data_IF_656697164666
#
_entry.id   IF_656697164666
#
_cell.length_a   1.000
_cell.length_b   1.000
_cell.length_c   1.000
_cell.angle_alpha   90.00
_cell.angle_beta   90.00
_cell.angle_gamma   90.00
#
_symmetry.space_group_name_H-M   'P 1'
#
loop_
_entity.id
_entity.type
_entity.pdbx_description
1 polymer ?
#
# COMPACT_ATOMS: atom_id res chain seq x y z
N UNK A 1 22.34 -19.88 13.67
CA UNK A 1 21.60 -19.14 13.29
C UNK A 1 20.31 -19.13 14.79
N UNK A 2 19.81 -18.00 14.58
CA UNK A 2 19.01 -18.20 15.81
C UNK A 2 17.62 -18.96 15.52
N UNK A 3 16.87 -19.65 15.90
CA UNK A 3 15.62 -20.62 16.18
C UNK A 3 14.49 -19.82 16.31
N UNK A 4 14.01 -19.39 15.72
CA UNK A 4 12.35 -19.20 15.58
C UNK A 4 11.44 -19.88 15.26
N UNK A 5 10.43 -19.68 16.27
CA UNK A 5 8.87 -20.55 16.39
C UNK A 5 8.01 -20.39 15.53
N UNK A 6 7.87 -19.16 15.00
CA UNK A 6 7.26 -18.57 14.44
C UNK A 6 7.40 -17.28 12.64
N UNK A 7 6.87 -17.30 12.05
CA UNK A 7 7.32 -15.94 11.05
C UNK A 7 5.81 -15.42 10.55
N UNK A 8 6.39 -14.12 11.18
CA UNK A 8 5.45 -12.84 10.43
C UNK A 8 5.73 -12.58 9.07
N UNK A 9 4.80 -12.41 7.99
CA UNK A 9 5.26 -11.37 6.90
C UNK A 9 3.91 -11.02 6.58
N UNK A 10 4.79 -10.05 5.76
CA UNK A 10 3.86 -8.96 4.95
C UNK A 10 3.71 -9.37 3.55
N UNK A 11 2.25 -8.92 2.94
CA UNK A 11 1.80 -9.51 2.08
C UNK A 11 1.86 -8.52 0.57
N UNK A 12 1.89 -7.29 0.96
CA UNK A 12 2.11 -6.43 -0.50
C UNK A 12 2.87 -6.27 -0.66
N UNK A 13 3.89 -6.02 -2.05
CA UNK A 13 5.09 -5.70 -2.29
C UNK A 13 6.27 -6.76 -1.37
N UNK A 14 5.63 -7.85 -0.68
CA UNK A 14 6.59 -8.63 -0.31
C UNK A 14 6.09 -9.86 -1.11
N UNK A 15 5.45 -10.49 -1.13
CA UNK A 15 4.93 -11.84 -1.69
C UNK A 15 4.07 -11.16 -2.56
N UNK A 16 2.59 -10.88 -2.79
CA UNK A 16 2.15 -9.87 -3.84
C UNK A 16 2.88 -8.79 -4.39
N UNK A 17 2.64 -8.95 -5.91
CA UNK A 17 2.94 -7.37 -6.75
C UNK A 17 2.31 -6.07 -6.97
N UNK A 18 1.79 -5.60 -5.62
CA UNK A 18 0.66 -4.08 -5.55
C UNK A 18 1.33 -3.33 -6.70
N UNK A 19 2.70 -3.07 -6.76
CA UNK A 19 3.14 -2.00 -7.41
C UNK A 19 2.73 -2.47 -9.16
N UNK A 20 3.39 -3.82 -9.42
CA UNK A 20 2.94 -3.94 -10.74
C UNK A 20 1.48 -3.76 -10.86
N UNK A 21 0.38 -4.86 -10.13
CA UNK A 21 -0.79 -4.49 -10.11
C UNK A 21 -1.58 -3.07 -10.01
N UNK A 22 -1.03 -2.11 -9.29
CA UNK A 22 -1.45 -0.51 -9.71
C UNK A 22 -1.14 -0.04 -10.68
N UNK A 23 0.04 -0.38 -11.19
CA UNK A 23 0.45 0.41 -12.23
C UNK A 23 -0.34 -0.20 -13.62
N UNK A 24 -0.90 -1.29 -13.50
CA UNK A 24 -1.76 -1.74 -14.65
C UNK A 24 -3.27 -1.38 -14.62
N UNK A 25 -3.58 -1.20 -13.75
CA UNK A 25 -4.61 -0.37 -13.11
C UNK A 25 -5.05 0.94 -13.23
N UNK A 26 -3.71 1.70 -12.95
CA UNK A 26 -3.39 3.02 -13.37
C UNK A 26 -4.05 3.60 -15.07
N UNK A 27 -3.14 2.65 -15.47
CA UNK A 27 -3.14 2.94 -16.86
C UNK A 27 -4.48 2.41 -17.90
N UNK A 28 -5.35 1.45 -16.89
CA UNK A 28 -6.28 1.02 -18.01
C UNK A 28 -7.67 2.09 -17.35
N UNK A 29 -7.33 2.68 -16.11
CA UNK A 29 -8.14 3.79 -16.06
C UNK A 29 -8.19 4.94 -16.40
N UNK A 30 -6.77 5.40 -16.73
CA UNK A 30 -6.70 6.82 -17.50
C UNK A 30 -7.04 6.42 -18.91
N UNK A 31 -7.32 5.07 -19.45
CA UNK A 31 -7.83 5.26 -20.95
C UNK A 31 -9.50 5.25 -20.84
N UNK A 32 -9.86 4.07 -19.21
CA UNK A 32 -11.39 3.69 -19.14
C UNK A 32 -12.25 5.65 -18.89
N UNK A 33 -11.78 6.09 -18.19
CA UNK A 33 -12.07 7.67 -17.92
C UNK A 33 -11.76 8.80 -18.82
N UNK A 34 -10.79 8.62 -19.61
CA UNK A 34 -10.91 9.77 -20.66
C UNK A 34 -9.49 10.90 -19.39
N UNK A 35 -8.76 10.23 -19.45
CA UNK A 35 -8.06 11.18 -18.28
C UNK A 35 -7.10 12.01 -19.40
N UNK A 36 -6.87 12.00 -20.44
CA UNK A 36 -6.56 12.95 -21.03
C UNK A 36 -7.19 14.10 -21.17
N UNK A 37 -8.60 14.17 -20.83
CA UNK A 37 -8.94 15.60 -20.42
C UNK A 37 -8.74 16.06 -19.69
N UNK A 38 -8.25 16.13 -18.52
CA UNK A 38 -7.82 16.26 -17.87
C UNK A 38 -5.95 16.62 -17.22
N UNK A 39 -5.56 15.67 -17.80
CA UNK A 39 -3.57 15.62 -17.65
C UNK A 39 -3.35 15.48 -19.54
N UNK A 40 -2.10 16.24 -19.25
CA UNK A 40 -1.03 16.29 -20.56
C UNK A 40 -0.59 14.85 -20.98
N UNK A 41 -0.63 13.82 -20.10
CA UNK A 41 -0.07 12.32 -20.39
C UNK A 41 -0.41 11.20 -18.91
N UNK A 42 -0.53 10.17 -19.37
CA UNK A 42 -0.26 9.52 -18.41
C UNK A 42 0.73 9.43 -17.43
N UNK A 43 1.54 9.64 -17.60
CA UNK A 43 3.20 10.24 -16.96
C UNK A 43 2.26 11.05 -15.50
N UNK A 44 1.72 12.12 -16.37
CA UNK A 44 1.42 13.13 -15.59
C UNK A 44 0.59 12.88 -14.39
N UNK A 45 -0.43 12.02 -15.14
CA UNK A 45 -1.33 11.51 -13.79
C UNK A 45 -0.32 10.81 -12.98
N UNK A 46 0.15 9.59 -13.11
CA UNK A 46 0.81 8.96 -12.18
C UNK A 46 1.87 10.05 -11.21
N UNK A 47 2.56 10.87 -11.77
CA UNK A 47 3.51 11.85 -10.77
C UNK A 47 2.64 12.74 -9.82
N UNK A 48 1.44 12.91 -9.90
CA UNK A 48 0.38 13.57 -9.03
C UNK A 48 -0.12 12.76 -8.35
N UNK A 49 -0.51 11.31 -8.53
CA UNK A 49 -1.37 9.99 -7.60
C UNK A 49 -0.37 9.62 -6.75
N UNK A 50 1.11 9.51 -7.12
CA UNK A 50 1.58 8.18 -6.20
C UNK A 50 2.46 9.60 -4.82
N UNK A 51 3.17 10.95 -4.81
CA UNK A 51 3.52 11.10 -3.89
C UNK A 51 2.35 11.54 -3.22
N UNK A 52 0.84 12.07 -3.19
CA UNK A 52 0.03 11.64 -2.87
C UNK A 52 -0.76 10.83 -2.20
N UNK A 53 -0.63 9.79 -3.06
CA UNK A 53 -1.37 8.31 -2.30
C UNK A 53 -0.52 7.88 -1.09
N UNK A 54 1.20 8.14 -1.00
CA UNK A 54 1.75 7.68 -0.12
C UNK A 54 1.31 9.32 1.29
N UNK A 55 1.34 10.28 0.70
CA UNK A 55 1.11 10.83 2.16
C UNK A 55 -0.14 10.95 2.65
N UNK A 56 -1.44 10.29 1.95
CA UNK A 56 -2.54 9.92 2.16
C UNK A 56 -2.52 8.10 3.42
N UNK A 57 -1.40 7.49 2.80
CA UNK A 57 -1.31 6.55 3.74
C UNK A 57 -0.57 6.10 5.33
N UNK A 58 0.47 7.55 4.71
CA UNK A 58 1.19 7.68 6.22
C UNK A 58 0.28 8.67 7.08
N UNK A 59 -0.64 9.52 6.57
CA UNK A 59 -1.93 10.05 7.58
C UNK A 59 -3.13 9.49 8.24
N UNK A 60 -3.58 8.18 7.22
CA UNK A 60 -4.29 7.15 7.56
C UNK A 60 -4.03 6.26 8.72
N UNK A 61 -2.40 6.09 8.45
CA UNK A 61 -1.68 5.06 9.65
C UNK A 61 -1.46 6.17 11.14
N UNK A 62 -1.60 7.36 10.81
CA UNK A 62 -1.55 8.07 11.94
C UNK A 62 -3.23 8.77 12.29
N UNK A 63 -4.00 7.69 11.91
CA UNK A 63 -5.25 8.22 12.26
C UNK A 63 -5.79 9.93 11.74
N UNK A 64 -5.18 10.48 11.12
CA UNK A 64 -5.28 12.05 10.49
C UNK A 64 -6.33 12.11 9.47
N UNK A 65 -6.98 10.69 8.91
CA UNK A 65 -7.50 10.64 7.94
C UNK A 65 -8.49 9.53 7.92
N UNK A 66 -9.67 9.55 7.18
CA UNK A 66 -10.39 8.18 7.38
C UNK A 66 -9.95 7.45 6.48
N UNK A 67 -10.34 5.99 6.10
CA UNK A 67 -10.61 4.96 4.86
C UNK A 67 -11.22 5.61 3.91
N UNK A 68 -12.44 6.18 4.20
CA UNK A 68 -13.58 6.97 2.94
C UNK A 68 -12.57 8.12 2.36
N UNK A 69 -12.15 8.80 3.21
CA UNK A 69 -10.99 9.87 2.60
C UNK A 69 -9.94 9.85 2.05
N UNK A 70 -9.38 8.62 1.85
CA UNK A 70 -8.30 8.31 1.73
C UNK A 70 -8.43 8.08 0.29
N UNK A 71 -9.46 6.84 -0.14
CA UNK A 71 -10.03 6.30 -1.05
C UNK A 71 -10.50 7.03 -2.11
N UNK A 72 -11.01 8.14 -1.95
CA UNK A 72 -11.36 9.60 -2.71
C UNK A 72 -10.59 10.30 -3.46
N UNK A 73 -10.35 10.64 -2.32
CA UNK A 73 -9.03 12.32 -1.99
C UNK A 73 -7.63 11.55 -3.28
N UNK A 74 -7.48 10.14 -2.67
CA UNK A 74 -6.13 10.05 -3.76
C UNK A 74 -6.60 10.42 -5.05
N UNK A 75 -7.54 10.16 -5.43
CA UNK A 75 -7.72 10.64 -6.63
C UNK A 75 -8.53 11.48 -7.35
N UNK A 76 -9.34 12.43 -6.52
CA UNK A 76 -9.61 13.92 -6.48
C UNK A 76 -9.07 14.54 -6.46
N UNK A 77 -7.47 14.77 -5.33
CA UNK A 77 -6.37 15.90 -5.72
C UNK A 77 -5.71 15.59 -6.85
N UNK A 78 -5.58 14.44 -7.47
CA UNK A 78 -4.59 14.62 -8.83
C UNK A 78 -5.53 15.03 -9.85
N UNK A 79 -7.02 14.76 -9.87
CA UNK A 79 -8.02 15.40 -10.74
C UNK A 79 -8.20 16.97 -10.64
N UNK A 80 -8.17 17.69 -9.71
CA UNK A 80 -7.79 19.46 -9.03
C UNK A 80 -7.09 19.48 -9.64
N UNK A 81 -5.47 18.98 -9.84
CA UNK A 81 -4.47 19.62 -10.21
C UNK A 81 -3.90 19.28 -11.28
N UNK A 82 -4.45 18.17 -12.40
CA UNK A 82 -4.21 18.21 -13.99
C UNK A 82 -3.77 19.24 -14.48
N UNK A 83 -2.76 19.69 -15.33
CA UNK A 83 -2.09 20.85 -16.26
C UNK A 83 -3.42 21.23 -16.95
N UNK A 84 -4.62 20.23 -17.41
CA UNK A 84 -5.45 20.85 -18.78
C UNK A 84 -6.48 21.61 -17.73
N UNK A 85 -6.77 21.10 -16.98
CA UNK A 85 -7.91 21.58 -16.08
C UNK A 85 -7.57 22.95 -15.19
N UNK A 86 -6.42 22.73 -15.13
CA UNK A 86 -5.51 24.21 -14.29
C UNK A 86 -5.61 25.04 -15.22
N UNK A 87 -5.20 25.31 -16.68
CA UNK A 87 -5.19 26.21 -17.78
C UNK A 87 -6.05 26.51 -18.19
N UNK A 88 -7.20 25.61 -18.31
CA UNK A 88 -8.76 26.04 -18.59
C UNK A 88 -9.37 26.88 -17.74
N UNK A 89 -9.21 26.88 -15.96
CA UNK A 89 -9.37 27.55 -14.71
C UNK A 89 -8.68 28.70 -15.29
N UNK A 90 -7.80 28.91 -15.44
CA UNK A 90 -6.46 29.93 -15.38
C UNK A 90 -7.40 31.02 -16.74
N UNK A 91 -7.67 30.57 -18.11
CA UNK A 91 -8.21 30.80 -18.88
C UNK A 91 -9.64 31.99 -18.66
N UNK A 92 -10.38 31.14 -18.23
CA UNK A 92 -11.38 31.46 -17.27
C UNK A 92 -11.48 32.68 -16.71
N UNK A 93 -10.25 32.82 -15.35
CA UNK A 93 -10.31 33.89 -14.39
C UNK A 93 -9.76 35.16 -15.80
N UNK A 94 -8.41 34.69 -16.32
CA UNK A 94 -8.22 35.82 -17.27
C UNK A 94 -9.37 36.49 -18.31
N UNK A 95 -10.20 35.47 -18.72
CA UNK A 95 -11.54 36.62 -19.24
C UNK A 95 -12.40 37.11 -18.42
N UNK A 96 -12.50 37.07 -17.31
CA UNK A 96 -13.06 37.83 -15.94
C UNK A 96 -12.49 38.52 -15.11
N UNK A 97 -12.07 39.73 -15.64
CA UNK A 97 -11.73 40.91 -14.91
C UNK A 97 -12.63 41.15 -13.49
N UNK A 98 -12.25 40.15 -12.13
CA UNK A 98 -12.57 41.29 -11.28
C UNK A 98 -12.01 40.18 -9.73
N UNK A 99 -11.34 40.35 -9.04
CA UNK A 99 -11.50 40.00 -7.53
C UNK A 99 -10.30 39.46 -6.96
N UNK A 100 -9.55 39.13 -5.79
CA UNK A 100 -8.58 38.48 -5.15
C UNK A 100 -9.69 37.36 -4.31
N UNK A 101 -10.32 36.06 -4.72
CA UNK A 101 -10.51 35.32 -3.80
C UNK A 101 -9.65 33.93 -4.53
N UNK A 102 -9.48 33.70 -3.05
CA UNK A 102 -8.46 32.01 -3.08
C UNK A 102 -9.36 30.66 -3.49
N UNK A 103 -10.43 30.78 -4.15
CA UNK A 103 -10.90 29.51 -4.03
C UNK A 103 -11.01 28.94 -5.60
N UNK A 104 -10.35 27.65 -6.01
CA UNK A 104 -10.59 27.26 -7.27
C UNK A 104 -12.05 27.29 -8.21
N UNK A 105 -12.17 28.33 -8.93
CA UNK A 105 -13.46 28.49 -9.80
C UNK A 105 -13.61 27.56 -10.41
N UNK A 106 -14.13 26.23 -10.25
CA UNK A 106 -14.55 25.26 -10.61
C UNK A 106 -15.85 25.46 -9.74
N UNK A 107 -17.23 25.93 -11.07
CA UNK A 107 -18.39 25.74 -10.63
C UNK A 107 -19.03 24.61 -9.78
N UNK A 108 -19.77 24.83 -8.81
CA UNK A 108 -20.36 23.70 -8.02
C UNK A 108 -20.31 21.76 -8.75
N UNK A 109 -21.13 22.29 -9.68
CA UNK A 109 -21.71 21.41 -10.58
C UNK A 109 -20.28 20.28 -10.83
N UNK A 110 -19.01 21.40 -10.90
CA UNK A 110 -17.77 20.30 -11.28
C UNK A 110 -17.20 19.61 -10.35
N UNK A 111 -17.27 20.88 -9.48
CA UNK A 111 -16.44 20.42 -7.93
C UNK A 111 -17.22 18.86 -7.71
N UNK A 112 -18.34 18.67 -7.82
CA UNK A 112 -19.56 17.69 -7.44
C UNK A 112 -19.38 16.49 -8.72
N UNK A 113 -19.24 16.68 -9.33
CA UNK A 113 -18.26 15.86 -11.36
C UNK A 113 -17.44 14.81 -10.94
N UNK A 114 -16.11 15.75 -10.30
CA UNK A 114 -15.13 15.20 -9.90
C UNK A 114 -14.82 14.37 -9.10
N UNK A 115 -15.80 14.45 -7.86
CA UNK A 115 -16.00 13.96 -6.59
C UNK A 115 -16.52 12.78 -7.14
N UNK A 116 -17.49 12.91 -7.49
CA UNK A 116 -18.41 11.50 -8.15
C UNK A 116 -17.53 10.60 -9.66
N UNK A 117 -16.81 11.30 -9.98
CA UNK A 117 -15.72 10.04 -10.61
C UNK A 117 -14.84 10.02 -10.02
N UNK A 118 -14.23 10.62 -8.61
CA UNK A 118 -12.67 10.24 -7.95
C UNK A 118 -13.62 8.77 -7.62
N UNK A 119 -14.42 9.06 -6.61
CA UNK A 119 -15.34 7.49 -6.29
C UNK A 119 -15.77 6.53 -7.26
N UNK A 120 -15.85 6.82 -8.59
CA UNK A 120 -16.18 5.56 -9.40
C UNK A 120 -14.10 4.73 -9.52
N UNK A 121 -13.39 6.03 -9.69
CA UNK A 121 -12.48 5.53 -9.94
C UNK A 121 -11.65 4.94 -8.90
N UNK A 122 -11.82 5.13 -7.59
CA UNK A 122 -11.56 4.50 -6.11
C UNK A 122 -12.28 2.94 -6.38
N UNK A 123 -13.35 2.66 -6.73
CA UNK A 123 -13.96 1.85 -6.70
C UNK A 123 -13.21 0.44 -7.48
N UNK A 124 -13.28 1.11 -8.80
CA UNK A 124 -11.92 0.32 -10.23
C UNK A 124 -10.79 -0.07 -9.60
N UNK A 125 -10.10 1.10 -9.12
CA UNK A 125 -8.72 0.84 -8.82
C UNK A 125 -8.65 -0.45 -7.75
N UNK A 126 -9.56 -0.72 -6.69
CA UNK A 126 -9.97 -2.00 -5.79
C UNK A 126 -9.92 -3.54 -7.08
N UNK A 127 -10.86 -3.26 -7.79
CA UNK A 127 -11.12 -4.07 -8.58
C UNK A 127 -10.09 -4.40 -9.39
N UNK A 128 -9.72 -3.35 -10.51
CA UNK A 128 -8.65 -3.69 -11.16
C UNK A 128 -7.30 -4.47 -10.49
N UNK A 129 -6.92 -3.69 -9.08
CA UNK A 129 -5.47 -4.13 -8.40
C UNK A 129 -5.57 -5.46 -7.77
N UNK A 130 -6.97 -6.08 -7.90
CA UNK A 130 -7.16 -7.55 -7.20
C UNK A 130 -7.48 -8.20 -8.77
N UNK A 131 -7.70 -7.88 -9.59
CA UNK A 131 -8.24 -8.40 -11.20
C UNK A 131 -6.31 -8.75 -11.63
N UNK A 132 -5.48 -7.71 -11.58
CA UNK A 132 -3.91 -7.81 -11.85
C UNK A 132 -3.67 -8.31 -10.90
N UNK A 133 -3.60 -8.90 -9.75
CA UNK A 133 -3.26 -9.50 -8.70
C UNK A 133 -2.31 -10.47 -9.22
N UNK A 134 -0.77 -10.32 -8.90
CA UNK A 134 0.44 -11.71 -9.61
C UNK A 134 1.14 -11.93 -7.95
N UNK A 135 1.62 -12.96 -7.82
CA UNK A 135 2.65 -13.19 -7.07
C UNK A 135 4.31 -12.52 -7.56
N UNK A 136 4.97 -11.90 -6.22
CA UNK A 136 5.97 -11.72 -6.54
C UNK A 136 7.08 -12.97 -7.39
N UNK A 137 8.15 -13.07 -7.76
CA UNK A 137 9.63 -13.69 -8.57
C UNK A 137 9.75 -14.34 -7.46
N UNK A 138 9.39 -16.07 -6.78
CA UNK A 138 10.05 -16.63 -6.33
C UNK A 138 9.25 -16.64 -4.99
N UNK A 139 7.71 -15.74 -4.75
CA UNK A 139 6.98 -15.87 -3.89
C UNK A 139 6.17 -16.87 -2.98
N UNK A 140 6.01 -17.69 -3.83
CA UNK A 140 5.07 -19.24 -4.16
C UNK A 140 5.99 -20.25 -3.20
N UNK A 141 7.37 -20.44 -3.72
CA UNK A 141 8.35 -21.66 -3.57
C UNK A 141 8.71 -20.70 -2.26
N UNK A 142 8.96 -19.60 -1.32
CA UNK A 142 9.50 -19.01 0.06
C UNK A 142 8.27 -19.29 0.52
N UNK A 143 6.91 -18.97 0.33
CA UNK A 143 5.72 -19.32 1.58
C UNK A 143 5.66 -20.82 1.57
N UNK A 144 5.54 -21.64 0.41
CA UNK A 144 5.44 -23.03 0.48
C UNK A 144 6.88 -23.64 1.81
N UNK A 145 8.22 -23.31 1.25
CA UNK A 145 8.89 -23.37 1.93
C UNK A 145 8.83 -23.14 3.57
N UNK A 146 8.22 -21.85 3.95
CA UNK A 146 8.04 -21.58 5.28
C UNK A 146 7.18 -22.45 5.88
N UNK A 147 5.89 -22.33 4.81
CA UNK A 147 5.03 -23.19 5.83
C UNK A 147 5.13 -24.62 6.31
N UNK A 148 5.80 -25.41 5.32
CA UNK A 148 6.38 -26.14 5.66
C UNK A 148 7.03 -26.54 7.26
N UNK A 149 7.87 -25.54 7.66
CA UNK A 149 9.02 -25.04 8.88
C UNK A 149 8.48 -24.75 9.76
N UNK A 150 7.55 -23.57 9.63
CA UNK A 150 7.36 -22.76 10.70
C UNK A 150 5.29 -22.56 10.86
N UNK A 151 4.77 -22.43 11.28
CA UNK A 151 3.46 -21.48 11.44
C UNK A 151 3.89 -19.92 11.14
N UNK A 152 3.21 -19.79 10.27
CA UNK A 152 3.08 -18.67 9.36
C UNK A 152 1.76 -17.15 9.49
N UNK A 153 1.95 -16.04 9.73
CA UNK A 153 1.01 -15.10 9.97
C UNK A 153 1.01 -13.91 9.30
N UNK A 154 0.41 -13.68 8.48
CA UNK A 154 0.17 -12.44 7.48
C UNK A 154 0.03 -11.32 8.35
N UNK A 155 0.87 -10.49 8.20
CA UNK A 155 0.89 -9.40 9.04
C UNK A 155 0.41 -7.58 7.95
N UNK A 156 -0.56 -7.38 7.59
CA UNK A 156 -1.12 -6.68 6.14
C UNK A 156 -2.20 -5.44 6.91
N UNK A 157 -1.15 -4.13 5.94
CA UNK A 157 -2.39 -3.04 6.17
C UNK A 157 -3.52 -3.04 5.09
N UNK A 158 -3.37 -3.94 4.45
CA UNK A 158 -3.86 -3.56 3.31
C UNK A 158 -5.72 -3.72 3.40
N UNK A 159 -6.72 -3.33 2.57
CA UNK A 159 -8.12 -3.26 2.59
C UNK A 159 -8.56 -4.61 3.09
N UNK A 160 -9.48 -4.90 4.26
CA UNK A 160 -9.97 -5.90 3.86
C UNK A 160 -10.49 -6.45 3.03
N UNK A 161 -11.53 -5.32 2.13
CA UNK A 161 -12.67 -6.03 0.95
C UNK A 161 -11.90 -6.94 0.24
N UNK A 162 -10.49 -6.35 0.03
CA UNK A 162 -9.90 -6.84 -1.42
C UNK A 162 -8.28 -7.97 -0.98
N UNK A 163 -7.91 -7.90 0.72
CA UNK A 163 -7.29 -8.79 0.87
C UNK A 163 -7.20 -10.08 0.59
N UNK A 164 -8.47 -10.67 1.20
CA UNK A 164 -8.81 -12.13 1.52
C UNK A 164 -9.18 -12.31 -0.68
N UNK A 165 -9.79 -11.82 -1.06
CA UNK A 165 -9.76 -12.09 -2.67
C UNK A 165 -8.26 -12.12 -3.43
N UNK A 166 -7.21 -11.37 -2.90
CA UNK A 166 -5.71 -11.68 -3.02
C UNK A 166 -5.46 -13.08 -2.67
N UNK A 167 -5.30 -13.47 -1.46
CA UNK A 167 -5.24 -14.80 -0.78
C UNK A 167 -6.13 -15.86 -1.56
N UNK A 168 -7.06 -15.68 -1.62
CA UNK A 168 -7.50 -17.05 -2.43
C UNK A 168 -7.09 -16.74 -3.84
N UNK A 169 -7.05 -15.60 -4.61
CA UNK A 169 -6.55 -15.77 -5.98
C UNK A 169 -4.67 -16.63 -6.11
N UNK A 170 -4.38 -16.15 -5.04
CA UNK A 170 -2.88 -16.46 -4.88
C UNK A 170 -2.64 -18.08 -4.57
N UNK A 171 -3.60 -18.91 -4.31
CA UNK A 171 -3.87 -19.92 -3.81
C UNK A 171 -2.58 -20.46 -2.85
N UNK A 172 -2.47 -19.81 -1.96
CA UNK A 172 -1.11 -19.54 -0.72
C UNK A 172 -2.01 -19.57 0.50
N UNK A 173 -3.60 -19.13 0.60
CA UNK A 173 -4.43 -18.84 1.33
C UNK A 173 -3.77 -20.15 3.07
N UNK A 174 -4.07 -21.13 2.32
CA UNK A 174 -4.07 -22.81 3.33
C UNK A 174 -2.67 -22.71 3.34
N UNK A 175 -1.75 -22.30 3.28
CA UNK A 175 -0.17 -22.10 3.83
C UNK A 175 0.17 -21.25 5.34
N UNK A 176 -1.23 -20.28 5.18
CA UNK A 176 -1.08 -19.17 6.45
C UNK A 176 -1.77 -19.89 8.02
N UNK A 177 -1.39 -19.70 9.02
CA UNK A 177 -1.68 -20.18 9.62
C UNK A 177 -2.86 -18.92 10.69
N UNK A 178 -2.39 -17.64 10.61
CA UNK A 178 -3.24 -16.54 10.88
C UNK A 178 -2.81 -15.51 9.84
N UNK A 179 -3.84 -14.80 9.76
CA UNK A 179 -4.18 -13.41 8.65
C UNK A 179 -4.33 -12.22 9.81
N UNK A 180 -3.28 -11.71 10.03
CA UNK A 180 -3.42 -9.98 10.39
C UNK A 180 -3.61 -9.01 10.18
N UNK A 181 -5.10 -8.63 9.72
CA UNK A 181 -5.53 -7.37 9.16
C UNK A 181 -5.64 -5.88 9.83
N UNK A 182 -5.03 -5.23 9.53
CA UNK A 182 -4.59 -3.85 10.24
C UNK A 182 -6.54 -3.42 10.21
N UNK A 183 -7.29 -3.44 9.47
CA UNK A 183 -8.48 -3.22 9.90
C UNK A 183 -9.47 -3.84 10.82
N UNK A 184 -9.46 -5.27 10.81
CA UNK A 184 -9.99 -6.26 12.47
C UNK A 184 -9.10 -5.63 13.49
N UNK A 185 -7.74 -5.31 13.35
CA UNK A 185 -7.18 -4.89 14.41
C UNK A 185 -7.35 -3.62 14.93
N UNK A 186 -7.81 -2.69 14.16
CA UNK A 186 -7.59 -0.62 14.64
C UNK A 186 -6.67 0.09 14.60
N UNK A 187 -5.64 -0.63 14.01
CA UNK A 187 -4.26 -0.61 14.09
C UNK A 187 -3.41 -0.67 12.83
N UNK A 188 -2.92 0.08 12.46
CA UNK A 188 -1.87 -0.54 11.28
C UNK A 188 -0.56 -0.20 11.88
N UNK A 189 0.10 -0.95 10.89
CA UNK A 189 1.79 -0.87 10.90
C UNK A 189 2.04 0.44 10.87
N UNK A 190 3.22 0.94 11.62
CA UNK A 190 4.25 0.35 12.53
C UNK A 190 3.65 0.46 13.94
N UNK A 191 2.17 0.34 14.24
CA UNK A 191 1.78 0.31 15.58
C UNK A 191 2.05 -0.79 16.04
N UNK A 192 2.85 -1.23 17.38
CA UNK A 192 3.07 -2.09 17.96
C UNK A 192 1.35 -3.56 18.15
N UNK A 193 1.02 -2.53 18.34
CA UNK A 193 -0.44 -3.27 18.69
C UNK A 193 -1.28 -4.25 17.67
N UNK A 194 -0.80 -4.09 16.43
CA UNK A 194 -1.00 -5.09 15.11
C UNK A 194 0.08 -6.59 15.45
N UNK A 195 1.11 -5.92 15.96
CA UNK A 195 2.49 -7.23 16.32
C UNK A 195 2.54 -8.02 17.33
N UNK A 196 0.98 -7.66 18.83
CA UNK A 196 1.38 -7.71 19.92
C UNK A 196 0.45 -8.45 19.49
N UNK A 197 -1.09 -8.76 18.64
CA UNK A 197 -2.23 -9.30 18.19
C UNK A 197 -1.43 -10.30 17.70
N UNK A 198 -0.76 -10.33 16.76
CA UNK A 198 -0.18 -11.69 16.12
C UNK A 198 0.41 -12.43 16.85
N UNK A 199 1.34 -12.19 18.01
CA UNK A 199 2.00 -12.66 19.30
C UNK A 199 0.96 -13.40 19.82
N UNK A 200 -0.01 -12.15 20.16
CA UNK A 200 -0.98 -12.76 21.15
C UNK A 200 -1.70 -14.19 20.37
N UNK A 201 -2.46 -14.26 18.93
CA UNK A 201 -3.11 -15.37 18.03
C UNK A 201 -2.13 -16.81 17.65
N UNK A 202 -0.77 -16.40 18.05
CA UNK A 202 0.49 -17.29 18.21
C UNK A 202 0.99 -18.35 19.38
N UNK A 203 0.60 -17.20 20.65
CA UNK A 203 0.76 -17.68 21.81
C UNK A 203 2.20 -17.46 22.09
N UNK A 204 3.28 -16.46 21.17
CA UNK A 204 5.01 -16.57 21.41
C UNK A 204 4.90 -15.37 21.86
N UNK A 205 6.53 -15.31 22.14
CA UNK A 205 6.79 -14.06 22.68
C UNK A 205 7.52 -13.50 21.35
N UNK A 206 8.49 -12.15 21.72
CA UNK A 206 8.76 -11.42 20.69
C UNK A 206 9.67 -11.76 20.11
N UNK A 207 10.93 -12.46 20.56
CA UNK A 207 12.29 -12.89 20.50
C UNK A 207 12.04 -14.25 20.20
N UNK A 208 10.70 -15.32 20.02
CA UNK A 208 10.45 -16.24 19.18
C UNK A 208 10.10 -16.25 17.54
N UNK A 209 9.66 -14.69 17.39
CA UNK A 209 9.18 -14.80 15.84
C UNK A 209 10.37 -13.69 15.13
N UNK A 210 10.75 -13.89 13.89
CA UNK A 210 10.52 -12.59 13.23
C UNK A 210 10.03 -12.41 11.93
N UNK A 211 10.08 -11.19 11.91
CA UNK A 211 9.00 -10.17 10.70
C UNK A 211 9.30 -10.41 9.52
N UNK A 212 9.43 -10.59 8.24
CA UNK A 212 9.60 -10.47 7.17
C UNK A 212 8.70 -9.09 6.28
N UNK A 213 9.31 -8.62 5.39
CA UNK A 213 8.71 -7.11 4.85
C UNK A 213 9.66 -6.59 4.22
N UNK A 214 9.14 -5.87 3.40
CA UNK A 214 9.66 -4.71 2.00
C UNK A 214 9.71 -3.32 2.50
N UNK A 215 8.78 -2.71 3.30
CA UNK A 215 8.67 -1.56 4.00
C UNK A 215 9.43 -1.29 5.19
N UNK A 216 10.26 -0.25 5.11
CA UNK A 216 11.27 0.34 6.48
C UNK A 216 10.16 1.02 7.31
N UNK A 217 9.15 1.53 6.97
CA UNK A 217 8.66 2.67 7.69
C UNK A 217 6.94 1.68 8.24
N UNK A 218 6.99 0.97 7.63
CA UNK A 218 5.89 0.13 8.47
C UNK A 218 6.19 -1.38 8.96
N UNK A 219 6.86 -1.88 8.43
CA UNK A 219 6.99 -3.82 8.72
C UNK A 219 8.56 -3.50 9.68
N UNK A 220 9.51 -2.70 9.11
CA UNK A 220 10.61 -3.27 9.99
C UNK A 220 10.81 -2.41 11.08
N UNK A 221 10.28 -1.10 10.76
CA UNK A 221 10.12 -0.27 12.19
C UNK A 221 8.73 -0.74 13.34
N UNK A 222 8.09 -1.19 12.89
CA UNK A 222 6.76 -2.02 12.96
C UNK A 222 7.41 -2.91 13.95
N UNK A 223 7.91 -4.08 13.47
CA UNK A 223 8.64 -5.26 14.26
C UNK A 223 9.73 -4.71 14.93
N UNK A 224 10.78 -3.60 14.83
CA UNK A 224 11.90 -2.98 16.01
C UNK A 224 10.80 -2.70 17.09
N UNK A 225 10.07 -1.97 16.97
CA UNK A 225 9.12 -0.85 17.86
C UNK A 225 8.08 -2.40 19.12
N UNK A 226 8.11 -3.69 18.23
CA UNK A 226 6.79 -4.71 19.03
C UNK A 226 8.36 -5.47 19.64
N UNK A 227 9.96 -5.52 19.86
CA UNK A 227 10.81 -5.91 19.72
C UNK A 227 11.19 -7.47 19.16
N UNK A 228 10.46 -7.78 18.30
CA UNK A 228 10.73 -8.88 16.73
C UNK A 228 11.84 -8.72 16.25
N UNK A 229 12.67 -9.58 16.26
CA UNK A 229 13.56 -9.45 14.75
C UNK A 229 13.25 -9.36 13.34
N UNK A 230 14.25 -8.71 12.58
CA UNK A 230 13.16 -8.53 11.18
C UNK A 230 14.17 -9.11 10.66
N UNK A 231 13.31 -9.76 8.84
CA UNK A 231 14.39 -9.57 7.59
C UNK A 231 13.84 -8.98 6.70
N UNK A 232 14.66 -7.57 6.38
CA UNK A 232 14.40 -6.70 5.65
C UNK A 232 14.63 -7.13 4.04
N UNK A 233 12.93 -7.60 3.35
CA UNK A 233 13.77 -7.14 1.81
C UNK A 233 14.03 -5.81 0.95
N UNK A 234 15.19 -5.38 0.78
CA UNK A 234 15.53 -4.14 0.55
C UNK A 234 15.44 -3.75 -1.02
N UNK A 235 14.54 -3.08 -1.78
CA UNK A 235 14.34 -2.95 -2.93
C UNK A 235 15.66 -1.98 -3.14
N UNK A 236 16.52 -2.14 -4.06
CA UNK A 236 18.09 -1.55 -4.30
C UNK A 236 18.20 0.00 -4.32
N UNK A 237 17.25 0.74 -4.64
CA UNK A 237 16.60 2.01 -4.69
C UNK A 237 16.34 3.23 -3.08
N UNK A 238 16.15 2.34 -1.94
CA UNK A 238 15.68 2.48 -1.02
C UNK A 238 16.75 3.08 -0.46
N UNK A 239 17.37 4.39 0.21
CA UNK A 239 17.64 4.51 0.84
C UNK A 239 18.42 3.80 2.43
N UNK A 240 19.46 3.60 3.04
CA UNK A 240 19.59 3.29 4.64
C UNK A 240 18.99 4.47 5.65
N UNK A 241 18.18 3.68 6.68
CA UNK A 241 17.99 5.15 7.10
C UNK A 241 19.03 4.72 8.29
N UNK A 242 19.37 6.25 8.63
CA UNK A 242 20.91 6.73 9.48
C UNK A 242 20.62 6.11 10.71
N UNK A 243 21.41 5.40 11.38
CA UNK A 243 22.00 5.01 12.58
C UNK A 243 20.97 3.51 13.62
N UNK A 244 20.06 3.45 12.23
CA UNK A 244 19.38 1.99 12.39
C UNK A 244 19.48 0.72 11.75
N UNK A 245 19.69 -0.39 11.90
CA UNK A 245 20.01 -1.76 10.82
C UNK A 245 18.37 -2.50 11.32
N UNK A 246 18.60 -3.62 10.51
CA UNK A 246 17.50 -4.16 10.77
C UNK A 246 18.19 -5.80 10.85
N UNK A 247 17.52 -6.79 11.86
CA UNK A 247 18.74 -8.20 12.20
C UNK A 247 19.10 -8.50 11.34
N UNK A 248 18.31 -8.74 9.74
CA UNK A 248 18.35 -9.21 8.57
C UNK A 248 18.11 -8.22 7.08
N UNK A 249 19.23 -8.26 6.45
CA UNK A 249 18.97 -7.26 5.11
C UNK A 249 19.26 -8.73 3.65
N UNK A 250 18.19 -8.44 2.95
CA UNK A 250 17.91 -9.34 1.80
C UNK A 250 17.90 -8.42 0.75
N UNK A 251 18.19 -8.69 -0.40
CA UNK A 251 18.12 -8.16 -1.87
C UNK A 251 16.33 -9.26 -2.61
N UNK A 252 16.39 -10.58 -2.19
CA UNK A 252 15.63 -11.33 -2.90
C UNK A 252 14.85 -12.22 -1.51
N UNK A 253 13.77 -13.34 -2.20
CA UNK A 253 12.86 -14.20 -1.66
C UNK A 253 14.03 -15.32 -1.21
N UNK A 254 14.29 -15.56 -2.04
CA UNK A 254 15.56 -16.69 -1.75
C UNK A 254 16.69 -16.89 -0.95
N UNK A 255 17.10 -15.48 -1.02
CA UNK A 255 18.16 -14.92 0.84
C UNK A 255 17.19 -15.59 1.66
N UNK A 256 16.17 -15.11 1.60
CA UNK A 256 14.91 -15.90 3.27
C UNK A 256 15.22 -16.80 3.59
N UNK A 257 15.31 -17.63 2.47
CA UNK A 257 15.53 -19.60 2.70
C UNK A 257 16.81 -19.78 3.13
N UNK A 258 17.97 -18.92 3.17
CA UNK A 258 19.29 -19.38 3.51
C UNK A 258 19.21 -18.83 4.95
N UNK A 259 18.34 -18.24 5.30
CA UNK A 259 18.21 -18.02 7.11
C UNK A 259 17.45 -18.67 7.38
N UNK A 260 16.27 -19.05 7.26
CA UNK A 260 15.26 -19.79 8.05
C UNK A 260 15.28 -21.18 7.42
#
# INVERSE_FOLDING_TARGET
MKQYKAVFIDWDDTIGDFIGAAKLALQEMYEKYNLSDYFASHEEFVSLYKPHNIELWDKYGKDLVTKAFLRVDRFLWPLLHGSKLVSAAQRTKEGMMGGPNKSFPLGEDLGEALTSLAEQMSEDFLNLTTAHFSLLPGAEELVRYLSAKYPLTVVTNGFIEVQYEKFDKSGLRDCFTHIVLSEEVGCQKPNPRIYEEALRMNGLSAEEVVMIGDSWSSDIQGAINAGIDQIWIRKSQEPLPQGQSATYLVQSLSEVMEIL
#
